data_IF_343409658273
#
_entry.id   IF_343409658273
#
_cell.length_a   1.000
_cell.length_b   1.000
_cell.length_c   1.000
_cell.angle_alpha   90.00
_cell.angle_beta   90.00
_cell.angle_gamma   90.00
#
_symmetry.space_group_name_H-M   'P 1'
#
loop_
_entity.id
_entity.type
_entity.pdbx_description
1 polymer ?
#
# COMPACT_ATOMS: atom_id res chain seq x y z
N UNK A 1 -9.41 2.14 -7.59
CA UNK A 1 -10.44 1.44 -6.78
C UNK A 1 -10.58 2.72 -5.23
N UNK A 2 -11.74 2.89 -4.45
CA UNK A 2 -11.47 3.41 -4.06
C UNK A 2 -11.12 2.43 -2.42
N UNK A 3 -9.79 2.69 -2.20
CA UNK A 3 -9.33 2.30 -1.14
C UNK A 3 -10.11 2.10 0.04
N UNK A 4 -10.84 3.78 0.84
CA UNK A 4 -11.99 4.06 1.43
C UNK A 4 -13.02 3.35 1.56
N UNK A 5 -13.52 2.96 0.14
CA UNK A 5 -14.59 1.93 0.30
C UNK A 5 -14.23 -0.06 0.71
N UNK A 6 -13.27 0.14 0.40
CA UNK A 6 -12.99 -1.47 0.66
C UNK A 6 -12.78 -1.74 2.32
N UNK A 7 -11.27 -0.42 2.99
CA UNK A 7 -11.28 -0.52 3.58
C UNK A 7 -12.22 -0.24 5.21
N UNK A 8 -13.42 0.19 4.70
CA UNK A 8 -14.95 0.50 5.19
C UNK A 8 -15.28 -0.83 5.02
N UNK A 9 -15.45 -1.74 4.22
CA UNK A 9 -16.34 -2.99 3.55
C UNK A 9 -15.44 -3.79 4.64
N UNK A 10 -14.35 -4.25 4.60
CA UNK A 10 -13.40 -4.93 5.88
C UNK A 10 -13.75 -4.55 7.28
N UNK A 11 -13.71 -3.15 7.89
CA UNK A 11 -14.14 -2.79 9.23
C UNK A 11 -15.34 -2.91 9.78
N UNK A 12 -16.57 -3.35 8.88
CA UNK A 12 -17.65 -4.30 8.61
C UNK A 12 -17.98 -4.67 8.90
N UNK A 13 -17.36 -6.06 8.37
CA UNK A 13 -17.21 -7.62 8.63
C UNK A 13 -17.13 -8.02 10.13
N UNK A 14 -17.98 -9.12 10.17
CA UNK A 14 -17.94 -9.90 11.02
C UNK A 14 -16.03 -10.65 11.72
N UNK A 15 -15.71 -10.71 10.86
CA UNK A 15 -13.92 -11.01 10.92
C UNK A 15 -13.16 -10.12 11.70
N UNK A 16 -13.49 -9.19 10.85
CA UNK A 16 -12.45 -7.67 11.49
C UNK A 16 -13.22 -7.13 13.42
N UNK A 17 -14.27 -7.33 13.00
CA UNK A 17 -15.09 -6.99 14.35
C UNK A 17 -14.61 -8.06 15.30
N UNK A 18 -14.16 -9.34 14.96
CA UNK A 18 -13.99 -10.36 15.78
C UNK A 18 -12.16 -9.74 16.04
N UNK A 19 -11.59 -9.75 15.40
CA UNK A 19 -10.32 -9.05 15.45
C UNK A 19 -10.21 -8.10 16.25
N UNK A 20 -10.88 -6.72 16.28
CA UNK A 20 -10.55 -5.82 16.87
C UNK A 20 -10.92 -5.79 18.51
N UNK A 21 -11.96 -7.17 19.04
CA UNK A 21 -12.14 -7.28 19.98
C UNK A 21 -10.59 -8.12 20.80
N UNK A 22 -10.33 -8.89 19.95
CA UNK A 22 -8.85 -9.54 20.63
C UNK A 22 -7.53 -8.53 20.45
N UNK A 23 -7.81 -7.43 19.70
CA UNK A 23 -6.74 -6.85 19.24
C UNK A 23 -7.09 -4.97 18.69
N UNK A 24 -7.67 -4.73 20.54
CA UNK A 24 -8.29 -3.16 20.41
C UNK A 24 -7.31 -2.15 20.18
N UNK A 25 -6.31 -2.13 19.99
CA UNK A 25 -5.18 -1.20 20.32
C UNK A 25 -4.87 -1.15 18.67
N UNK A 26 -4.98 -2.26 17.91
CA UNK A 26 -4.51 -2.43 16.34
C UNK A 26 -5.16 -1.29 15.44
N UNK A 27 -4.03 -0.67 14.62
CA UNK A 27 -4.48 0.67 13.42
C UNK A 27 -4.25 0.46 12.61
N UNK A 28 -4.58 0.72 11.70
CA UNK A 28 -4.09 0.71 9.67
C UNK A 28 -3.05 1.27 9.41
N UNK A 29 -1.97 0.60 9.06
CA UNK A 29 -0.94 1.03 8.41
C UNK A 29 -0.57 0.84 7.15
N UNK A 30 -1.42 0.06 6.36
CA UNK A 30 -1.16 0.08 5.39
C UNK A 30 -2.04 -0.36 3.86
N UNK A 31 -2.37 0.16 3.08
CA UNK A 31 -3.40 -1.00 1.65
C UNK A 31 -2.59 -0.92 0.85
N UNK A 32 -2.53 -2.75 1.09
CA UNK A 32 -1.09 -2.82 -0.54
C UNK A 32 -2.18 -3.62 -1.70
N UNK A 33 -1.86 -2.98 -2.72
CA UNK A 33 -2.04 -3.31 -4.03
C UNK A 33 -1.12 -3.77 -5.20
N UNK A 34 -1.55 -5.07 -5.91
CA UNK A 34 -0.76 -5.15 -6.89
C UNK A 34 -1.31 -5.98 -7.95
N UNK A 35 -1.44 -5.89 -9.77
CA UNK A 35 -1.94 -5.95 -10.61
C UNK A 35 -2.41 -7.91 -10.22
N UNK A 36 -3.26 -7.85 -11.02
CA UNK A 36 -3.80 -9.25 -10.91
C UNK A 36 -3.94 -10.11 -9.39
N UNK A 37 -3.98 -9.06 -8.60
CA UNK A 37 -3.90 -9.76 -7.50
C UNK A 37 -5.03 -9.15 -6.19
N UNK A 38 -5.67 -9.66 -5.27
CA UNK A 38 -6.72 -8.92 -4.04
C UNK A 38 -5.52 -7.45 -3.44
N UNK A 39 -6.94 -6.80 -2.81
CA UNK A 39 -6.24 -5.89 -2.48
C UNK A 39 -5.69 -6.17 -0.26
N UNK A 40 -4.64 -6.32 0.23
CA UNK A 40 -4.29 -6.21 1.20
C UNK A 40 -4.51 -4.85 1.82
N UNK A 41 -5.11 -5.11 3.45
CA UNK A 41 -5.53 -3.92 3.86
C UNK A 41 -4.57 -4.33 5.64
N UNK A 42 -3.65 -3.78 5.51
CA UNK A 42 -2.82 -3.87 7.03
C UNK A 42 -3.27 -3.12 8.29
N UNK A 43 -3.09 -4.04 9.37
CA UNK A 43 -3.54 -3.24 11.05
C UNK A 43 -2.12 -3.93 11.65
N UNK A 44 -1.67 -2.87 12.30
CA UNK A 44 -0.49 -3.22 13.72
C UNK A 44 -0.55 -3.21 14.73
N UNK A 45 -0.84 -4.45 15.43
CA UNK A 45 -1.25 -4.11 16.17
C UNK A 45 0.31 -4.11 17.16
N UNK A 46 0.41 -2.99 18.49
CA UNK A 46 1.30 -2.73 19.35
C UNK A 46 1.41 -3.93 20.40
N UNK A 47 0.31 -4.40 20.53
CA UNK A 47 0.49 -5.45 21.92
C UNK A 47 0.72 -6.99 21.81
N UNK A 48 0.78 -7.23 20.30
CA UNK A 48 1.18 -8.45 20.08
C UNK A 48 2.19 -8.05 18.99
N UNK A 49 3.27 -7.01 18.44
CA UNK A 49 3.87 -6.73 17.72
C UNK A 49 3.86 -7.42 15.95
N UNK A 50 2.26 -7.74 15.69
CA UNK A 50 2.25 -8.61 14.40
C UNK A 50 1.53 -7.56 13.55
N UNK A 51 1.61 -8.24 12.33
CA UNK A 51 0.95 -7.21 11.17
C UNK A 51 -0.80 -8.06 10.95
N UNK A 52 -1.91 -8.00 11.03
CA UNK A 52 -2.75 -8.67 10.83
C UNK A 52 -3.31 -7.61 9.19
N UNK A 53 -3.33 -8.91 8.18
CA UNK A 53 -3.54 -8.35 6.80
C UNK A 53 -4.80 -9.07 6.38
N UNK A 54 -5.88 -7.96 5.95
CA UNK A 54 -7.15 -8.96 5.71
C UNK A 54 -6.88 -8.32 4.01
N UNK A 55 -8.11 -9.46 3.55
CA UNK A 55 -8.11 -9.38 1.92
C UNK A 55 -9.82 -9.73 1.75
N UNK A 56 -10.50 -9.24 0.80
CA UNK A 56 -11.89 -9.32 0.13
C UNK A 56 -11.65 -10.35 -1.39
N UNK A 57 -11.89 -11.76 -0.96
CA UNK A 57 -11.63 -12.50 -1.80
C UNK A 57 -12.83 -12.77 -3.02
N UNK A 58 -13.66 -11.82 -2.49
CA UNK A 58 -15.11 -11.61 -3.30
C UNK A 58 -16.17 -13.02 -3.18
N UNK A 59 -16.14 -13.77 -1.97
CA UNK A 59 -16.50 -14.59 -1.21
C UNK A 59 -16.75 -14.33 -0.19
N UNK A 60 -15.65 -14.26 0.47
CA UNK A 60 -15.07 -14.22 1.90
C UNK A 60 -14.09 -13.32 1.81
N UNK A 61 -14.52 -12.50 3.21
CA UNK A 61 -13.02 -11.89 4.38
C UNK A 61 -11.97 -12.76 4.74
N UNK A 62 -10.77 -12.79 4.17
CA UNK A 62 -10.28 -13.41 4.92
C UNK A 62 -8.93 -13.13 5.72
N UNK A 63 -8.57 -13.01 6.84
CA UNK A 63 -7.30 -12.32 7.53
C UNK A 63 -6.09 -13.41 7.88
N UNK A 64 -4.97 -12.96 7.59
CA UNK A 64 -3.78 -13.80 7.98
C UNK A 64 -2.95 -12.46 9.11
N UNK A 65 -1.82 -13.64 9.69
CA UNK A 65 -0.93 -12.64 10.73
C UNK A 65 0.48 -12.99 9.97
N UNK A 66 0.96 -11.76 10.12
CA UNK A 66 2.36 -11.87 9.67
C UNK A 66 3.00 -11.24 11.31
N UNK A 67 4.26 -12.05 11.61
CA UNK A 67 5.23 -11.42 12.39
C UNK A 67 5.75 -9.62 11.39
N UNK A 68 5.86 -8.28 12.52
CA UNK A 68 5.69 -7.69 11.97
C UNK A 68 7.73 -7.52 11.44
N UNK A 69 8.47 -7.41 10.50
CA UNK A 69 9.47 -7.39 10.58
C UNK A 69 10.24 -6.39 11.49
N UNK A 70 11.02 -7.02 12.05
CA UNK A 70 12.04 -6.40 13.43
C UNK A 70 12.43 -4.84 12.74
N UNK A 71 12.89 -4.77 12.20
CA UNK A 71 13.24 -3.30 11.26
C UNK A 71 12.42 -2.44 11.35
N UNK A 72 11.36 -3.16 11.03
CA UNK A 72 9.64 -1.82 10.30
C UNK A 72 9.25 -1.38 11.43
N UNK A 73 9.54 -2.28 12.85
CA UNK A 73 8.60 -1.81 14.20
C UNK A 73 8.46 -0.76 14.90
N UNK A 74 9.80 0.14 14.57
CA UNK A 74 9.52 1.41 15.30
C UNK A 74 9.18 2.67 14.21
N UNK A 75 8.71 2.06 12.96
CA UNK A 75 8.25 3.53 11.90
C UNK A 75 6.85 2.89 11.60
N UNK A 76 6.02 2.10 11.69
CA UNK A 76 4.92 1.86 11.74
C UNK A 76 4.16 3.04 12.09
N UNK A 77 3.82 4.14 11.36
CA UNK A 77 2.35 4.94 11.22
C UNK A 77 1.60 5.14 11.56
N UNK A 78 0.29 5.31 11.73
CA UNK A 78 -1.00 4.93 11.63
C UNK A 78 -0.96 5.90 10.25
N UNK A 79 -1.80 5.33 8.93
CA UNK A 79 -2.50 5.68 8.08
C UNK A 79 -3.73 6.11 8.64
N UNK A 80 -3.79 7.32 8.28
CA UNK A 80 -5.15 8.07 8.33
C UNK A 80 -6.03 8.29 7.51
N UNK A 81 -6.86 7.31 6.43
CA UNK A 81 -7.41 7.25 5.12
C UNK A 81 -8.13 8.68 5.06
N UNK A 82 -8.43 9.41 6.06
CA UNK A 82 -9.33 11.40 5.61
C UNK A 82 -8.47 11.96 5.55
N UNK A 83 -7.14 11.51 5.39
CA UNK A 83 -6.46 12.88 4.41
C UNK A 83 -6.18 12.57 3.34
N UNK A 84 -5.84 11.49 2.88
CA UNK A 84 -5.81 11.00 1.42
C UNK A 84 -7.06 11.74 0.83
N UNK A 85 -6.39 12.44 -0.22
CA UNK A 85 -7.36 13.32 -1.15
C UNK A 85 -7.83 12.84 -2.25
N UNK A 86 -7.13 11.93 -2.53
CA UNK A 86 -7.22 11.18 -4.29
C UNK A 86 -6.97 9.48 -4.14
N UNK A 87 -7.69 8.56 -5.10
CA UNK A 87 -7.85 7.33 -4.95
C UNK A 87 -6.63 6.73 -5.88
N UNK A 88 -6.96 5.68 -5.56
CA UNK A 88 -5.55 4.99 -6.25
C UNK A 88 -5.25 5.15 -8.00
N UNK A 89 -6.74 5.26 -8.42
CA UNK A 89 -6.56 5.47 -10.13
C UNK A 89 -5.63 6.79 -10.58
N UNK A 90 -6.08 7.87 -9.45
CA UNK A 90 -5.07 8.63 -9.36
C UNK A 90 -3.70 9.04 -9.58
N UNK A 91 -3.40 8.00 -8.38
CA UNK A 91 -1.98 8.12 -8.02
C UNK A 91 -1.01 7.22 -9.43
N UNK A 92 -1.85 6.07 -9.49
CA UNK A 92 -1.45 5.57 -10.66
C UNK A 92 -1.26 6.73 -12.10
N UNK A 93 -2.00 7.39 -12.14
CA UNK A 93 -2.48 8.16 -13.21
C UNK A 93 -0.85 9.13 -13.09
N UNK A 94 -0.88 9.94 -11.87
CA UNK A 94 0.30 10.62 -11.88
C UNK A 94 1.85 10.14 -12.25
N UNK A 95 2.11 8.70 -11.63
CA UNK A 95 2.44 7.76 -11.90
C UNK A 95 3.04 7.67 -12.95
N UNK A 96 2.15 7.31 -13.70
CA UNK A 96 2.29 6.94 -15.56
C UNK A 96 2.71 8.19 -16.14
N UNK A 97 2.17 9.27 -15.79
CA UNK A 97 3.03 10.53 -16.34
C UNK A 97 4.49 10.88 -15.97
N UNK A 98 4.78 10.31 -15.24
CA UNK A 98 5.71 10.66 -14.68
C UNK A 98 7.04 9.51 -15.39
N UNK A 99 6.25 8.60 -15.50
CA UNK A 99 7.27 7.06 -16.34
C UNK A 99 7.21 7.36 -17.62
N UNK A 100 6.54 8.15 -18.80
CA UNK A 100 6.41 8.82 -19.50
C UNK A 100 7.21 9.51 -20.09
N UNK A 101 7.52 10.81 -19.16
CA UNK A 101 8.23 11.83 -19.49
C UNK A 101 9.62 11.82 -19.16
N UNK A 102 9.84 10.56 -18.43
CA UNK A 102 11.17 11.09 -17.80
C UNK A 102 11.92 9.84 -18.06
N UNK A 103 11.10 8.18 -18.48
CA UNK A 103 11.41 6.77 -18.09
C UNK A 103 10.88 6.22 -19.81
N UNK A 104 10.48 6.62 -20.03
CA UNK A 104 9.93 6.23 -22.10
C UNK A 104 9.94 5.44 -22.31
N UNK A 105 11.06 4.26 -22.24
CA UNK A 105 11.63 3.52 -22.77
C UNK A 105 11.46 2.40 -21.81
N UNK A 106 10.88 2.40 -20.87
CA UNK A 106 10.44 1.57 -19.45
C UNK A 106 8.84 1.68 -19.93
N UNK A 107 8.96 -0.28 -20.27
CA UNK A 107 7.72 -1.08 -20.67
C UNK A 107 7.10 -1.48 -19.80
N UNK A 108 5.75 -0.84 -18.76
CA UNK A 108 5.35 -1.51 -17.56
C UNK A 108 4.15 -3.18 -17.67
N UNK A 109 5.26 -3.57 -16.58
CA UNK A 109 4.57 -5.11 -16.96
C UNK A 109 3.72 -5.27 -15.90
N UNK A 110 3.60 -4.96 -14.36
CA UNK A 110 3.02 -4.95 -13.39
C UNK A 110 3.18 -4.01 -12.68
N UNK A 111 2.55 -3.19 -11.92
CA UNK A 111 2.57 -2.40 -10.75
C UNK A 111 1.75 -3.32 -9.78
N UNK A 112 2.86 -2.59 -9.15
CA UNK A 112 2.60 -2.35 -7.04
C UNK A 112 2.42 -0.98 -6.38
N UNK A 113 1.38 -0.91 -5.68
CA UNK A 113 0.97 0.47 -4.86
C UNK A 113 0.57 0.10 -3.58
N UNK A 114 1.50 0.75 -2.60
CA UNK A 114 1.43 0.40 -1.04
C UNK A 114 0.90 1.79 -0.57
N UNK A 115 -0.17 2.46 -0.18
CA UNK A 115 -0.56 3.49 0.80
C UNK A 115 -0.11 3.33 1.98
N UNK A 116 0.37 4.38 2.34
CA UNK A 116 1.39 4.06 3.68
C UNK A 116 1.62 5.71 4.21
N UNK A 117 1.92 5.66 5.60
CA UNK A 117 2.45 6.87 6.48
C UNK A 117 4.14 6.15 6.54
N UNK A 118 4.86 7.18 6.13
CA UNK A 118 6.48 6.97 6.12
C UNK A 118 7.22 8.00 6.76
N UNK A 119 7.90 8.51 7.06
CA UNK A 119 8.79 9.70 7.62
C UNK A 119 8.71 10.97 7.02
N UNK A 120 8.17 10.59 5.60
CA UNK A 120 8.42 11.68 4.52
C UNK A 120 6.56 11.98 4.56
N UNK A 121 6.01 11.36 5.23
CA UNK A 121 4.44 11.23 5.59
C UNK A 121 3.69 10.43 4.80
N UNK A 122 2.46 10.79 4.29
CA UNK A 122 1.60 9.87 4.04
C UNK A 122 1.58 9.89 2.29
N UNK A 123 2.06 8.25 1.77
CA UNK A 123 2.31 8.39 0.70
C UNK A 123 1.77 6.96 -0.27
N UNK A 124 1.40 7.44 -1.45
CA UNK A 124 1.32 6.41 -2.39
C UNK A 124 2.82 6.00 -2.88
N UNK A 125 3.06 4.69 -2.25
CA UNK A 125 4.55 4.28 -2.97
C UNK A 125 4.28 3.27 -4.02
N UNK A 126 4.72 3.80 -5.53
CA UNK A 126 3.86 2.90 -6.12
C UNK A 126 5.36 2.47 -7.09
N UNK A 127 5.74 1.39 -7.47
CA UNK A 127 6.74 0.28 -8.12
C UNK A 127 6.40 -0.46 -8.91
N UNK A 128 6.45 0.26 -10.54
CA UNK A 128 6.59 -0.16 -11.37
C UNK A 128 8.05 -1.20 -11.83
N UNK A 129 7.42 -2.89 -12.40
CA UNK A 129 8.15 -3.88 -12.73
C UNK A 129 8.28 -3.36 -14.14
N UNK A 130 9.12 -3.41 -14.86
CA UNK A 130 9.29 -3.41 -16.38
C UNK A 130 9.70 -4.71 -16.72
N UNK A 131 9.50 -4.58 -18.40
CA UNK A 131 9.93 -5.71 -19.13
C UNK A 131 11.15 -5.76 -19.52
N UNK A 132 12.38 -4.82 -18.89
CA UNK A 132 13.35 -4.98 -18.81
C UNK A 132 14.38 -5.42 -17.50
N UNK A 133 13.33 -5.95 -16.85
CA UNK A 133 13.38 -6.23 -15.25
C UNK A 133 13.88 -5.13 -14.37
N UNK A 134 13.58 -3.99 -14.51
CA UNK A 134 13.99 -2.68 -13.99
C UNK A 134 12.77 -2.60 -12.80
N UNK A 135 12.74 -1.77 -11.80
CA UNK A 135 12.02 -1.25 -10.80
C UNK A 135 11.73 0.14 -10.59
N UNK A 136 11.05 0.49 -11.38
CA UNK A 136 10.99 1.94 -11.30
C UNK A 136 9.70 2.38 -9.92
N UNK A 137 10.42 2.83 -9.08
CA UNK A 137 9.67 3.37 -7.74
C UNK A 137 9.33 4.60 -7.67
N UNK A 138 8.43 5.09 -7.32
CA UNK A 138 7.94 6.77 -7.72
C UNK A 138 6.77 7.25 -6.27
N UNK A 139 7.31 7.78 -5.42
CA UNK A 139 6.67 8.01 -4.15
C UNK A 139 5.84 9.25 -4.52
N UNK A 140 4.77 9.44 -4.21
CA UNK A 140 3.57 10.47 -4.25
C UNK A 140 2.52 10.75 -2.71
N UNK A 141 2.75 12.29 -2.95
CA UNK A 141 2.21 12.53 -0.95
C UNK A 141 0.72 12.78 -1.20
N UNK A 142 -0.29 11.65 -0.58
CA UNK A 142 -1.40 10.96 -1.04
C UNK A 142 -2.00 12.59 -0.23
N UNK A 143 -1.62 13.38 0.11
CA UNK A 143 -2.52 14.53 0.63
C UNK A 143 -2.48 15.52 -0.26
N UNK A 144 -1.77 15.80 -1.44
CA UNK A 144 -1.10 16.90 -2.09
C UNK A 144 -0.71 16.34 -3.68
N UNK A 145 -0.80 15.27 -3.69
CA UNK A 145 -0.30 14.19 -5.39
C UNK A 145 0.80 15.37 -5.59
N UNK A 146 1.62 15.97 -4.62
CA UNK A 146 3.13 15.89 -5.23
C UNK A 146 4.01 14.81 -5.07
N UNK A 147 4.70 14.77 -6.08
CA UNK A 147 5.83 13.63 -6.41
C UNK A 147 6.90 14.18 -5.62
N UNK A 148 7.27 13.29 -4.52
CA UNK A 148 7.94 13.53 -3.51
C UNK A 148 9.22 12.62 -4.31
N UNK A 149 9.44 11.88 -4.94
CA UNK A 149 10.84 11.14 -5.45
C UNK A 149 10.89 9.83 -5.98
N UNK A 150 11.38 10.04 -7.28
CA UNK A 150 10.92 8.79 -8.29
C UNK A 150 12.55 8.32 -8.80
N UNK A 151 12.86 7.07 -9.14
CA UNK A 151 14.22 6.17 -9.02
C UNK A 151 14.27 4.78 -9.76
N UNK A 152 14.95 4.58 -10.39
CA UNK A 152 14.76 3.31 -11.35
C UNK A 152 16.04 2.49 -11.01
N UNK A 153 16.13 1.40 -10.46
CA UNK A 153 17.07 0.22 -9.88
C UNK A 153 16.64 -0.83 -11.03
N UNK A 154 17.47 -1.46 -11.10
CA UNK A 154 17.84 -3.18 -11.59
C UNK A 154 17.77 -4.12 -11.02
N UNK A 155 16.44 -5.20 -11.08
CA UNK A 155 16.08 -6.10 -10.13
C UNK A 155 17.34 -7.20 -10.36
N UNK A 156 18.30 -7.15 -11.53
CA UNK A 156 19.00 -8.49 -11.45
C UNK A 156 20.44 -7.43 -11.90
N UNK A 157 21.23 -7.62 -10.95
CA UNK A 157 22.76 -6.95 -11.12
C UNK A 157 23.81 -8.26 -10.93
N UNK A 158 24.43 -8.35 -12.38
CA UNK A 158 25.70 -9.15 -12.23
C UNK A 158 26.92 -8.66 -11.88
#
# INVERSE_FOLDING_TARGET
>A
MEFKQLVKKIELSEEFREFKKKEPKAYLVHVFQMTNANTNIGYYSTESQKVFTFEDTGNEIRMEEQPAFQEIQHDLKELKLSKVAFDSDKAIEIALGIQKEKYAREIINQNILILQHLDIGLVFNITFITAAFNTLNIKINAETGEVIEDSLARLVGW
#
